data_IF_537035257089
#
_entry.id   IF_537035257089
#
_cell.length_a   1.000
_cell.length_b   1.000
_cell.length_c   1.000
_cell.angle_alpha   90.00
_cell.angle_beta   90.00
_cell.angle_gamma   90.00
#
_symmetry.space_group_name_H-M   'P 1'
#
loop_
_entity.id
_entity.type
_entity.pdbx_description
1 polymer ?
#
# COMPACT_ATOMS: atom_id res chain seq x y z
N UNK A 1 -7.62 -10.37 14.33
CA UNK A 1 -6.34 -10.90 14.39
C UNK A 1 -5.94 -10.57 12.88
N UNK A 2 -5.44 -9.36 12.73
CA UNK A 2 -5.00 -8.90 11.39
C UNK A 2 -3.61 -9.82 10.75
N UNK A 3 -3.97 -10.21 9.87
CA UNK A 3 -2.26 -10.78 8.87
C UNK A 3 -2.34 -9.83 7.49
N UNK A 4 -0.99 -9.17 7.24
CA UNK A 4 -0.85 -8.93 6.27
C UNK A 4 0.96 -9.36 5.01
N UNK A 5 0.46 -10.62 5.07
CA UNK A 5 2.03 -11.46 3.95
C UNK A 5 1.87 -10.73 2.59
N UNK A 6 3.13 -9.81 2.79
CA UNK A 6 3.39 -9.52 1.05
C UNK A 6 4.54 -9.93 0.70
N UNK A 7 5.22 -11.27 1.08
CA UNK A 7 6.02 -12.34 0.25
C UNK A 7 5.54 -13.18 -0.33
N UNK A 8 5.72 -13.59 -1.37
CA UNK A 8 5.48 -14.63 -1.95
C UNK A 8 5.26 -16.25 -2.04
N UNK A 9 4.88 -16.48 -0.64
CA UNK A 9 4.64 -17.84 0.41
C UNK A 9 4.35 -17.56 1.69
N UNK A 10 4.65 -18.85 1.86
CA UNK A 10 4.04 -19.53 3.17
C UNK A 10 4.36 -18.89 4.68
N UNK A 11 5.01 -18.17 4.81
CA UNK A 11 5.55 -17.36 6.25
C UNK A 11 4.44 -16.49 6.71
N UNK A 12 4.50 -15.65 7.67
CA UNK A 12 3.80 -15.11 8.78
C UNK A 12 4.69 -13.66 8.81
N UNK A 13 4.47 -12.53 8.20
CA UNK A 13 5.42 -11.53 8.50
C UNK A 13 4.80 -10.48 9.80
N UNK A 14 5.19 -10.50 10.95
CA UNK A 14 4.95 -9.24 11.83
C UNK A 14 5.99 -8.21 11.35
N UNK A 15 5.34 -7.31 10.96
CA UNK A 15 5.58 -5.72 10.59
C UNK A 15 6.51 -5.54 11.91
N UNK A 16 6.33 -5.83 12.71
CA UNK A 16 7.17 -5.76 14.30
C UNK A 16 8.74 -6.33 14.54
N UNK A 17 8.23 -7.45 13.66
CA UNK A 17 9.96 -8.12 13.46
C UNK A 17 11.02 -7.23 12.31
N UNK A 18 10.25 -6.04 11.23
CA UNK A 18 10.87 -5.73 10.30
C UNK A 18 11.38 -4.64 10.97
N UNK A 19 11.00 -4.01 12.05
CA UNK A 19 11.27 -2.35 12.88
C UNK A 19 12.61 -2.38 13.07
N UNK A 20 13.83 -3.72 13.13
CA UNK A 20 15.08 -3.40 13.78
C UNK A 20 15.93 -3.01 12.08
N UNK A 21 15.06 -3.60 10.65
CA UNK A 21 15.72 -3.25 9.38
C UNK A 21 15.33 -1.81 9.17
N UNK A 22 13.89 -1.19 9.25
CA UNK A 22 13.53 0.06 9.08
C UNK A 22 14.09 0.86 9.65
N UNK A 23 14.88 0.69 10.78
CA UNK A 23 15.58 1.78 11.74
C UNK A 23 17.23 1.93 11.31
N UNK A 24 17.53 1.13 9.91
CA UNK A 24 18.97 1.92 9.79
C UNK A 24 19.03 3.20 8.92
N UNK A 25 17.72 2.86 8.12
CA UNK A 25 17.72 4.61 8.17
C UNK A 25 17.01 5.41 8.78
N UNK A 26 17.67 6.41 8.66
CA UNK A 26 17.84 8.06 9.51
C UNK A 26 16.69 8.36 9.26
N UNK A 27 15.42 9.09 9.79
CA UNK A 27 14.16 9.71 9.65
C UNK A 27 13.10 8.55 8.85
N UNK A 28 13.30 7.25 8.81
CA UNK A 28 12.23 6.73 8.56
C UNK A 28 10.86 6.51 9.46
N UNK A 29 9.97 7.11 9.29
CA UNK A 29 8.71 6.70 10.19
C UNK A 29 8.24 5.46 9.85
N UNK A 30 7.65 4.74 10.83
CA UNK A 30 7.45 3.55 10.64
C UNK A 30 6.02 3.55 10.83
N UNK A 31 4.97 3.22 9.73
CA UNK A 31 3.62 3.03 9.93
C UNK A 31 3.31 1.66 11.05
N UNK A 32 2.19 1.75 11.67
CA UNK A 32 1.73 0.80 12.21
C UNK A 32 0.73 -0.28 11.40
N UNK A 33 0.69 -1.50 12.39
CA UNK A 33 0.22 -2.46 11.28
C UNK A 33 -1.11 -2.44 10.76
N UNK A 34 -1.91 -1.40 11.41
CA UNK A 34 -3.17 -0.70 11.00
C UNK A 34 -3.59 0.25 9.53
N UNK A 35 -2.19 1.46 9.54
CA UNK A 35 -1.85 1.91 8.54
C UNK A 35 -1.47 1.08 7.49
N UNK A 36 -0.60 0.01 7.25
CA UNK A 36 -0.60 -0.86 6.37
C UNK A 36 -1.89 -1.67 6.55
N UNK A 37 -1.91 -2.22 6.75
CA UNK A 37 -3.39 -2.94 6.51
C UNK A 37 -4.48 -1.88 5.53
N UNK A 38 -4.43 -0.58 6.02
CA UNK A 38 -5.42 0.33 4.97
C UNK A 38 -4.85 0.38 3.69
N UNK A 39 -3.59 1.27 3.93
CA UNK A 39 -3.08 1.33 2.50
C UNK A 39 -3.24 0.15 1.43
N UNK A 40 -2.92 -0.96 1.79
CA UNK A 40 -2.64 -1.98 0.86
C UNK A 40 -4.29 -2.20 0.25
N UNK A 41 -5.21 -2.44 1.69
CA UNK A 41 -6.41 -1.86 1.06
C UNK A 41 -7.09 -0.77 -0.12
N UNK A 42 -6.49 0.36 -0.13
CA UNK A 42 -6.45 1.10 -1.07
C UNK A 42 -5.57 0.83 -2.37
N UNK A 43 -4.68 0.42 -2.67
CA UNK A 43 -3.83 -0.20 -3.37
C UNK A 43 -4.76 -1.55 -3.74
N UNK A 44 -5.38 -2.73 -3.44
CA UNK A 44 -6.18 -3.44 -3.86
C UNK A 44 -7.45 -3.15 -4.59
N UNK A 45 -7.81 -1.73 -4.78
CA UNK A 45 -8.85 -1.06 -5.12
C UNK A 45 -8.83 -0.87 -6.82
N UNK A 46 -9.99 -0.93 -7.51
CA UNK A 46 -9.85 -1.66 -9.14
C UNK A 46 -9.51 0.48 -9.30
N UNK A 47 -8.83 0.51 -10.01
CA UNK A 47 -8.28 1.75 -10.67
C UNK A 47 -9.46 1.93 -11.67
N UNK A 48 -9.90 3.48 -11.87
CA UNK A 48 -10.40 4.21 -12.48
C UNK A 48 -9.71 4.26 -13.96
N UNK A 49 -10.35 3.75 -14.88
CA UNK A 49 -9.71 4.44 -16.66
C UNK A 49 -10.52 5.10 -17.39
N UNK A 50 -9.84 6.52 -17.21
CA UNK A 50 -10.37 7.58 -18.81
C UNK A 50 -9.56 7.29 -20.01
N UNK A 51 -10.11 7.16 -20.28
CA UNK A 51 -9.68 7.39 -22.29
C UNK A 51 -10.12 8.74 -22.79
N UNK A 52 -9.07 9.49 -23.09
CA UNK A 52 -9.03 11.19 -23.77
C UNK A 52 -9.36 10.85 -25.10
N UNK A 53 -10.55 11.18 -25.54
CA UNK A 53 -11.21 11.56 -26.91
C UNK A 53 -10.40 11.91 -27.89
N UNK A 54 -9.16 12.61 -27.38
CA UNK A 54 -8.96 13.67 -28.39
C UNK A 54 -7.43 12.98 -28.70
N UNK A 55 -6.98 12.63 -27.53
CA UNK A 55 -5.31 12.03 -28.00
C UNK A 55 -5.18 10.53 -27.69
N UNK A 56 -6.59 9.77 -27.34
CA UNK A 56 -6.24 8.44 -27.40
C UNK A 56 -5.90 7.68 -26.08
N UNK A 57 -5.55 8.53 -25.48
CA UNK A 57 -4.81 8.18 -24.48
C UNK A 57 -5.63 7.57 -22.64
N UNK A 58 -5.22 6.74 -22.23
CA UNK A 58 -5.47 6.24 -21.26
C UNK A 58 -4.61 6.37 -20.03
N UNK A 59 -5.99 6.99 -18.82
CA UNK A 59 -5.59 7.61 -17.90
C UNK A 59 -6.20 6.72 -16.70
N UNK A 60 -5.54 6.12 -15.83
CA UNK A 60 -5.49 5.38 -14.52
C UNK A 60 -5.35 6.08 -13.28
N UNK A 61 -6.40 5.84 -12.67
CA UNK A 61 -6.33 6.73 -11.26
C UNK A 61 -7.16 5.95 -10.17
N UNK A 62 -6.20 5.93 -9.14
CA UNK A 62 -7.11 4.67 -8.01
C UNK A 62 -7.95 5.66 -7.41
N UNK A 63 -9.38 5.33 -7.01
CA UNK A 63 -10.24 6.19 -6.56
C UNK A 63 -10.54 5.65 -4.99
N UNK A 64 -9.62 4.99 -4.74
CA UNK A 64 -9.70 5.39 -2.70
C UNK A 64 -9.61 6.07 -2.21
N UNK A 65 -10.13 6.22 -1.07
CA UNK A 65 -10.30 7.05 0.09
C UNK A 65 -8.81 7.59 0.27
N UNK A 66 -8.61 8.71 -0.31
CA UNK A 66 -6.76 8.91 0.28
C UNK A 66 -7.07 9.05 1.54
N UNK A 67 -5.77 8.28 2.48
CA UNK A 67 -5.32 8.09 3.81
C UNK A 67 -4.43 9.30 4.32
N UNK A 68 -4.55 10.59 3.93
CA UNK A 68 -3.94 11.77 4.37
C UNK A 68 -4.71 12.00 5.60
N UNK A 69 -3.82 11.94 6.63
CA UNK A 69 -4.09 12.61 8.34
C UNK A 69 -2.99 12.68 8.60
#
# INVERSE_FOLDING_TARGET
LFFSYLCGGECLENINTLIGQFRQRPGTQLPGADTVGRGLKELAEENIVYKSEISGKSYSFNAAEKLDT
#
